data_IF_095850008094
#
_entry.id   IF_095850008094
#
_cell.length_a   1.000
_cell.length_b   1.000
_cell.length_c   1.000
_cell.angle_alpha   90.00
_cell.angle_beta   90.00
_cell.angle_gamma   90.00
#
_symmetry.space_group_name_H-M   'P 1'
#
loop_
_entity.id
_entity.type
_entity.pdbx_description
1 polymer ?
#
# COMPACT_ATOMS: atom_id res chain seq x y z
N UNK A 1 2.52 -26.14 9.71
CA UNK A 1 1.42 -24.99 9.48
C UNK A 1 1.78 -24.02 9.67
N UNK A 2 1.88 -22.84 9.50
CA UNK A 2 2.47 -21.40 10.24
C UNK A 2 0.76 -21.12 10.10
N UNK A 3 0.55 -19.88 11.55
CA UNK A 3 -0.31 -19.74 11.71
C UNK A 3 -1.05 -18.27 11.11
N UNK A 4 -1.91 -18.35 10.90
CA UNK A 4 -2.49 -16.74 9.94
C UNK A 4 -3.27 -16.31 10.77
N UNK A 5 -2.42 -15.36 11.46
CA UNK A 5 -2.36 -14.27 12.82
C UNK A 5 -3.65 -13.26 12.39
N UNK A 6 -3.79 -12.87 13.18
CA UNK A 6 -5.50 -12.01 13.03
C UNK A 6 -4.70 -10.31 12.59
N UNK A 7 -5.59 -10.05 11.93
CA UNK A 7 -5.38 -8.18 11.51
C UNK A 7 -5.24 -7.62 12.95
N UNK A 8 -3.96 -6.42 12.39
CA UNK A 8 -4.21 -5.48 13.34
C UNK A 8 -5.14 -4.69 13.73
N UNK A 9 -5.50 -4.39 15.07
CA UNK A 9 -6.00 -3.10 15.65
C UNK A 9 -6.92 -2.11 14.87
N UNK A 10 -8.21 -1.96 14.80
CA UNK A 10 -8.41 -0.61 14.30
C UNK A 10 -7.79 0.30 14.30
N UNK A 11 -7.65 1.41 13.79
CA UNK A 11 -6.98 2.82 14.13
C UNK A 11 -5.05 2.20 13.72
N UNK A 12 -4.87 1.42 13.59
CA UNK A 12 -3.08 1.00 12.95
C UNK A 12 -2.79 1.95 11.38
N UNK A 13 -1.76 2.59 11.73
CA UNK A 13 -1.52 3.07 10.76
C UNK A 13 -1.02 1.93 9.67
N UNK A 14 -1.43 2.28 8.46
CA UNK A 14 -0.92 1.32 7.47
C UNK A 14 -0.92 1.89 5.93
N UNK A 15 -0.21 1.03 5.50
CA UNK A 15 0.20 1.65 3.68
C UNK A 15 -0.43 0.25 3.03
N UNK A 16 -1.45 0.21 1.84
CA UNK A 16 -2.16 -0.61 1.24
C UNK A 16 -1.37 -0.75 0.07
N UNK A 17 -1.60 -1.77 -0.72
CA UNK A 17 -0.89 -2.34 -2.56
C UNK A 17 -1.90 -3.03 -2.75
N UNK A 18 -2.77 -2.94 -4.01
CA UNK A 18 -3.32 -3.53 -4.98
C UNK A 18 -3.28 -3.78 -6.42
N UNK A 19 -3.07 -5.48 -6.50
CA UNK A 19 -2.48 -6.15 -7.94
C UNK A 19 -4.10 -6.30 -8.34
N UNK A 20 -4.65 -5.59 -9.58
CA UNK A 20 -5.95 -5.79 -10.01
C UNK A 20 -5.64 -6.56 -11.25
N UNK A 21 -6.84 -7.51 -11.57
CA UNK A 21 -7.36 -8.10 -12.91
C UNK A 21 -8.83 -8.28 -12.90
N UNK A 22 -8.90 -8.31 -14.56
CA UNK A 22 -10.68 -8.67 -14.60
C UNK A 22 -11.01 -10.16 -15.09
N UNK A 23 -9.84 -10.80 -15.45
CA UNK A 23 -10.65 -11.90 -15.66
C UNK A 23 -8.89 -12.97 -15.36
N UNK A 24 -9.04 -14.10 -15.34
CA UNK A 24 -7.74 -15.21 -14.60
C UNK A 24 -6.54 -15.11 -13.54
N UNK A 25 -6.11 -14.29 -13.85
CA UNK A 25 -5.47 -13.45 -12.39
C UNK A 25 -6.09 -13.20 -11.54
N UNK A 26 -5.81 -13.34 -10.24
CA UNK A 26 -6.42 -12.79 -8.99
C UNK A 26 -6.59 -11.38 -9.08
N UNK A 27 -7.70 -10.68 -8.21
CA UNK A 27 -7.24 -9.27 -7.46
C UNK A 27 -6.46 -9.75 -5.87
N UNK A 28 -5.87 -8.99 -5.53
CA UNK A 28 -5.82 -8.46 -4.51
C UNK A 28 -5.22 -7.18 -3.42
N UNK A 29 -5.74 -7.13 -2.55
CA UNK A 29 -4.77 -6.16 -1.67
C UNK A 29 -4.58 -6.68 0.04
N UNK A 30 -3.33 -5.78 -0.45
CA UNK A 30 -2.45 -6.05 0.82
C UNK A 30 -2.17 -4.90 1.85
N UNK A 31 -1.63 -5.26 2.63
CA UNK A 31 -0.82 -3.82 3.58
C UNK A 31 -0.25 -4.41 4.75
N UNK A 32 0.71 -3.44 4.46
CA UNK A 32 1.75 -3.15 5.71
C UNK A 32 1.18 -2.17 6.38
N UNK A 33 1.65 -2.22 7.75
CA UNK A 33 1.96 -1.24 9.23
C UNK A 33 3.41 -0.66 8.53
N UNK A 34 3.25 0.38 9.85
CA UNK A 34 5.11 1.33 10.09
C UNK A 34 5.41 0.33 10.35
N UNK A 35 5.93 -0.27 11.29
CA UNK A 35 6.53 -1.25 11.75
C UNK A 35 6.59 -2.60 10.62
N UNK A 36 6.68 -2.67 10.15
CA UNK A 36 6.70 -3.67 8.88
C UNK A 36 5.64 -5.03 8.46
N UNK A 37 4.62 -4.85 9.46
CA UNK A 37 4.18 -6.19 9.36
C UNK A 37 3.32 -6.52 8.01
N UNK A 38 3.76 -7.18 7.20
CA UNK A 38 2.88 -7.50 5.60
C UNK A 38 1.67 -8.14 6.46
N UNK A 39 0.26 -7.97 6.04
CA UNK A 39 -0.87 -8.83 6.48
C UNK A 39 -1.83 -8.31 4.81
N UNK A 40 -2.95 -9.72 4.82
CA UNK A 40 -4.10 -9.79 4.63
C UNK A 40 -5.17 -9.41 5.29
N UNK A 41 -5.24 -7.95 4.65
CA UNK A 41 -6.90 -7.44 5.57
C UNK A 41 -7.80 -8.28 4.98
N UNK A 42 -9.11 -8.25 6.31
CA UNK A 42 -10.26 -8.93 5.93
C UNK A 42 -11.17 -7.92 5.60
N UNK A 43 -12.31 -8.34 5.33
CA UNK A 43 -13.86 -7.17 4.69
C UNK A 43 -14.76 -8.17 5.13
N UNK A 44 -16.02 -7.14 5.44
CA UNK A 44 -17.29 -7.26 5.38
C UNK A 44 -17.68 -7.96 6.75
N UNK A 45 -19.07 -8.64 6.98
CA UNK A 45 -19.63 -9.16 8.32
C UNK A 45 -18.90 -10.44 8.15
N UNK A 46 -18.48 -11.18 7.25
CA UNK A 46 -17.98 -12.90 7.12
C UNK A 46 -16.09 -12.72 7.29
N UNK A 47 -15.81 -11.53 7.10
CA UNK A 47 -14.40 -11.02 7.55
C UNK A 47 -13.60 -12.34 6.46
N UNK A 48 -14.27 -11.83 5.05
CA UNK A 48 -13.34 -12.62 4.30
C UNK A 48 -11.97 -11.86 3.93
N UNK A 49 -10.96 -12.27 3.56
CA UNK A 49 -9.89 -11.91 2.73
C UNK A 49 -9.89 -11.21 1.45
N UNK A 50 -9.30 -9.67 1.99
CA UNK A 50 -8.70 -8.92 0.33
C UNK A 50 -8.04 -9.43 -1.12
N UNK A 51 -8.81 -10.56 -1.09
CA UNK A 51 -8.31 -10.94 -2.75
C UNK A 51 -9.56 -12.47 -3.27
N UNK A 52 -9.25 -11.86 -4.47
CA UNK A 52 -10.73 -12.83 -5.28
C UNK A 52 -10.02 -13.21 -6.67
N UNK A 53 -10.46 -14.27 -6.54
CA UNK A 53 -10.17 -15.47 -7.86
C UNK A 53 -11.50 -15.26 -8.24
N UNK A 54 -11.48 -14.78 -9.63
CA UNK A 54 -12.29 -14.18 -10.72
C UNK A 54 -13.14 -16.09 -10.93
N UNK A 55 -12.62 -16.92 -10.93
CA UNK A 55 -13.24 -18.04 -11.03
C UNK A 55 -14.06 -18.51 -10.15
N UNK A 56 -13.82 -17.83 -9.04
CA UNK A 56 -14.94 -18.31 -8.06
C UNK A 56 -16.40 -17.34 -7.59
N UNK A 57 -16.41 -16.89 -8.90
CA UNK A 57 -17.36 -15.26 -8.77
C UNK A 57 -17.90 -15.20 -10.48
N UNK A 58 -19.65 -14.82 -10.29
CA UNK A 58 -20.36 -14.96 -11.39
C UNK A 58 -19.23 -13.97 -12.70
N UNK A 59 -19.79 -14.75 -13.83
CA UNK A 59 -19.30 -14.46 -14.69
C UNK A 59 -17.36 -14.59 -15.11
N UNK A 60 -16.78 -15.14 -14.35
CA UNK A 60 -15.22 -15.63 -14.26
C UNK A 60 -14.77 -14.45 -14.23
N UNK A 61 -15.30 -13.72 -13.45
CA UNK A 61 -14.79 -12.11 -13.68
C UNK A 61 -14.64 -11.56 -12.08
N UNK A 62 -13.83 -10.52 -11.75
CA UNK A 62 -13.26 -10.06 -9.90
C UNK A 62 -14.79 -9.25 -10.00
N UNK A 63 -15.19 -9.47 -8.81
CA UNK A 63 -16.19 -8.27 -8.20
C UNK A 63 -15.77 -7.25 -7.74
N UNK A 64 -15.70 -6.09 -9.05
CA UNK A 64 -15.40 -5.29 -8.57
C UNK A 64 -16.11 -3.86 -7.49
N UNK A 65 -17.50 -4.55 -6.91
CA UNK A 65 -18.10 -3.76 -5.90
C UNK A 65 -17.72 -4.49 -4.84
N UNK A 66 -17.26 -5.75 -4.60
CA UNK A 66 -16.61 -5.96 -3.50
C UNK A 66 -14.97 -5.53 -3.59
N UNK A 67 -14.53 -5.12 -4.17
CA UNK A 67 -12.94 -4.45 -4.05
C UNK A 67 -13.05 -3.31 -4.02
N UNK A 68 -13.83 -2.44 -4.42
CA UNK A 68 -14.10 -1.20 -3.90
C UNK A 68 -14.41 -1.19 -2.44
N UNK A 69 -15.63 -2.12 -1.87
CA UNK A 69 -16.30 -1.69 -0.59
C UNK A 69 -15.56 -2.33 0.04
N UNK A 70 -14.03 -3.76 -0.02
CA UNK A 70 -13.20 -3.65 0.79
C UNK A 70 -12.73 -2.64 1.02
N UNK A 71 -11.94 -1.41 -0.03
CA UNK A 71 -10.71 -0.88 0.02
C UNK A 71 -11.74 0.49 1.18
N UNK A 72 -12.82 0.54 0.98
CA UNK A 72 -13.64 1.78 1.72
C UNK A 72 -13.70 1.36 3.13
N UNK A 73 -13.57 0.31 3.45
CA UNK A 73 -14.00 -0.74 5.09
C UNK A 73 -12.15 -0.45 5.63
N UNK A 74 -11.28 -0.69 4.55
CA UNK A 74 -10.19 -0.38 5.13
C UNK A 74 -9.62 0.79 5.26
N UNK A 75 -10.15 2.17 4.42
CA UNK A 75 -10.03 3.27 5.45
C UNK A 75 -10.67 3.68 6.25
N UNK A 76 -11.51 3.03 6.42
CA UNK A 76 -12.74 3.12 7.65
C UNK A 76 -12.22 2.69 9.01
N UNK A 77 -11.39 1.55 8.99
CA UNK A 77 -11.38 1.02 10.06
C UNK A 77 -9.80 1.20 10.49
N UNK A 78 -8.76 1.36 9.27
CA UNK A 78 -7.36 1.68 9.52
C UNK A 78 -6.92 3.23 9.12
N UNK A 79 -5.71 3.67 9.50
CA UNK A 79 -5.19 4.90 9.17
C UNK A 79 -4.24 4.63 8.12
N UNK A 80 -5.08 4.89 6.92
CA UNK A 80 -4.13 4.74 5.40
C UNK A 80 -3.04 5.70 5.54
N UNK A 81 -2.12 5.21 4.85
CA UNK A 81 -1.15 6.55 4.77
C UNK A 81 -1.01 6.95 3.25
N UNK A 82 -0.89 5.73 2.52
CA UNK A 82 -0.80 5.83 1.12
C UNK A 82 -1.24 4.57 0.45
N UNK A 83 -2.37 4.20 -0.70
CA UNK A 83 -2.50 2.71 -1.07
C UNK A 83 -2.13 3.16 -2.86
N UNK A 84 -0.85 2.65 -3.07
CA UNK A 84 -0.43 2.13 -4.34
C UNK A 84 -1.63 0.89 -5.25
N UNK A 85 -2.34 1.05 -6.59
CA UNK A 85 -2.58 0.28 -6.93
C UNK A 85 -2.55 0.07 -8.43
N UNK A 86 -2.12 -1.15 -8.98
CA UNK A 86 -1.59 -1.27 -10.47
C UNK A 86 -2.96 -1.19 -11.09
N UNK A 87 -3.20 -0.02 -12.39
CA UNK A 87 -4.51 0.57 -13.09
C UNK A 87 -4.84 -0.44 -13.99
N UNK A 88 -4.13 -1.65 -14.83
CA UNK A 88 -4.69 -2.00 -15.78
C UNK A 88 -5.90 -2.59 -15.17
N UNK A 89 -7.13 -2.18 -16.66
CA UNK A 89 -8.45 -2.27 -16.18
C UNK A 89 -9.29 -1.74 -15.07
N UNK A 90 -8.28 -1.22 -13.96
CA UNK A 90 -8.88 -0.21 -12.81
C UNK A 90 -8.95 1.25 -12.91
N UNK A 91 -8.57 1.34 -14.08
CA UNK A 91 -8.48 2.85 -14.05
C UNK A 91 -9.03 3.73 -13.13
N UNK A 92 -10.96 3.71 -13.73
CA UNK A 92 -11.88 4.32 -13.55
C UNK A 92 -12.22 3.73 -11.85
N UNK A 93 -12.01 2.79 -11.39
CA UNK A 93 -12.03 2.14 -9.99
C UNK A 93 -11.20 2.94 -9.09
N UNK A 94 -9.87 3.14 -9.37
CA UNK A 94 -8.98 3.64 -8.81
C UNK A 94 -9.35 5.53 -8.41
N UNK A 95 -9.73 6.11 -9.89
CA UNK A 95 -10.24 7.51 -9.92
C UNK A 95 -11.67 7.83 -9.12
N UNK A 96 -12.58 6.31 -9.15
CA UNK A 96 -13.23 6.69 -7.80
C UNK A 96 -12.80 6.01 -6.20
N UNK A 97 -12.02 6.13 -6.03
CA UNK A 97 -11.02 5.48 -4.92
C UNK A 97 -10.09 7.16 -4.41
N UNK A 98 -9.51 7.27 -5.05
CA UNK A 98 -8.82 8.95 -5.23
C UNK A 98 -10.04 9.82 -4.84
N UNK A 99 -11.00 9.87 -5.55
CA UNK A 99 -11.95 11.05 -5.30
C UNK A 99 -12.94 10.56 -4.10
N UNK A 100 -12.87 9.44 -3.20
CA UNK A 100 -13.59 9.28 -1.50
C UNK A 100 -12.55 9.61 -0.61
N UNK A 101 -11.37 9.28 -0.90
CA UNK A 101 -9.80 9.21 -0.01
C UNK A 101 -8.82 9.87 -0.85
N UNK A 102 -9.35 11.49 -0.90
CA UNK A 102 -8.05 12.30 -1.61
C UNK A 102 -6.67 12.38 -0.72
N UNK A 103 -5.83 12.36 -1.64
CA UNK A 103 -4.60 12.33 -1.36
C UNK A 103 -3.50 10.77 -0.68
N UNK A 104 -4.79 9.92 -0.53
CA UNK A 104 -3.86 8.52 -0.54
C UNK A 104 -4.31 8.01 -1.26
N UNK A 105 -4.90 7.35 -2.58
CA UNK A 105 -4.72 6.64 -3.87
C UNK A 105 -4.43 7.22 -4.63
N UNK A 106 -3.35 6.01 -4.94
CA UNK A 106 -2.23 6.43 -6.15
C UNK A 106 -1.99 5.32 -7.18
N UNK A 107 -2.55 5.77 -8.57
CA UNK A 107 -1.97 4.53 -9.46
C UNK A 107 -0.08 4.09 -9.42
N UNK A 108 -0.22 2.94 -9.22
CA UNK A 108 1.49 2.30 -9.37
C UNK A 108 1.58 0.92 -10.59
N UNK A 109 1.91 1.93 -11.72
CA UNK A 109 2.02 0.91 -13.08
C UNK A 109 2.83 0.17 -12.44
N UNK A 110 2.53 -1.50 -12.93
CA UNK A 110 3.41 -2.15 -12.64
C UNK A 110 4.52 -2.76 -14.02
N UNK A 111 4.22 -2.76 -14.75
CA UNK A 111 4.57 -2.73 -16.40
C UNK A 111 5.85 -1.56 -16.40
N UNK A 112 6.20 -0.97 -15.67
CA UNK A 112 7.01 0.24 -15.55
C UNK A 112 8.62 -0.69 -15.21
N UNK A 113 9.54 -1.64 -15.78
CA UNK A 113 10.58 -2.70 -15.49
C UNK A 113 11.58 -1.90 -14.64
N UNK A 114 11.88 -0.60 -14.86
CA UNK A 114 12.88 -0.28 -13.74
C UNK A 114 12.47 -0.06 -12.49
N UNK A 115 11.48 0.80 -12.53
CA UNK A 115 10.76 0.88 -11.04
C UNK A 115 10.07 -0.08 -10.45
N UNK A 116 9.35 -0.97 -11.30
CA UNK A 116 9.27 -2.72 -10.40
C UNK A 116 10.34 -3.73 -9.95
N UNK A 117 11.29 -3.44 -10.84
CA UNK A 117 12.39 -4.09 -10.59
C UNK A 117 13.45 -3.53 -9.21
N UNK A 118 13.31 -2.12 -9.22
CA UNK A 118 13.89 -1.90 -8.08
C UNK A 118 12.85 -1.93 -6.78
N UNK A 119 11.65 -1.58 -6.65
CA UNK A 119 10.46 -2.22 -5.76
C UNK A 119 10.80 -3.90 -5.33
N UNK A 120 10.83 -4.79 -6.56
CA UNK A 120 11.35 -6.07 -5.82
C UNK A 120 13.07 -6.18 -5.42
N UNK A 121 13.39 -5.55 -5.51
CA UNK A 121 15.20 -5.39 -4.64
C UNK A 121 15.15 -4.89 -3.20
N UNK A 122 14.05 -3.85 -3.32
CA UNK A 122 13.92 -3.50 -2.15
C UNK A 122 12.96 -4.38 -1.07
N UNK A 123 11.93 -4.92 -1.72
CA UNK A 123 11.46 -5.90 -1.00
C UNK A 123 11.94 -7.21 -0.36
N UNK A 124 12.74 -7.52 -1.54
CA UNK A 124 13.45 -8.74 -1.07
C UNK A 124 14.51 -8.49 -0.36
N UNK A 125 15.61 -7.32 -0.44
CA UNK A 125 16.41 -6.54 0.79
C UNK A 125 15.71 -7.02 2.51
N UNK A 126 14.32 -6.29 2.25
CA UNK A 126 13.93 -6.02 3.16
C UNK A 126 13.04 -7.19 4.26
N UNK A 127 12.66 -7.97 3.34
CA UNK A 127 12.38 -9.48 3.59
C UNK A 127 13.70 -10.11 4.58
N UNK A 128 14.84 -10.27 3.76
CA UNK A 128 16.33 -10.90 4.20
C UNK A 128 16.13 -10.25 5.25
N UNK A 129 16.52 -8.93 5.33
CA UNK A 129 16.94 -8.14 6.77
C UNK A 129 15.94 -8.63 7.78
N UNK A 130 14.71 -8.92 7.74
CA UNK A 130 13.60 -8.89 8.53
C UNK A 130 13.07 -7.25 9.23
N UNK A 131 13.24 -6.88 7.66
CA UNK A 131 12.81 -5.50 8.74
C UNK A 131 10.98 -5.73 7.76
N UNK A 132 10.54 -6.26 7.41
CA UNK A 132 9.01 -6.70 7.18
C UNK A 132 8.87 -8.21 7.33
N UNK A 133 7.87 -8.42 8.16
CA UNK A 133 6.98 -9.62 8.60
C UNK A 133 5.93 -10.12 8.26
N UNK A 134 5.27 -11.55 8.28
CA UNK A 134 3.95 -11.88 7.24
C UNK A 134 3.06 -12.18 8.33
N UNK A 135 2.25 -11.94 8.23
CA UNK A 135 0.78 -12.54 9.34
C UNK A 135 0.52 -14.23 8.65
N UNK A 136 1.23 -14.88 8.06
CA UNK A 136 0.87 -16.49 7.51
C UNK A 136 0.20 -16.53 6.88
N UNK A 137 -0.69 -15.87 5.89
CA UNK A 137 -1.67 -15.90 5.49
C UNK A 137 -1.37 -17.17 4.27
N UNK A 138 -2.31 -18.29 4.51
CA UNK A 138 -1.57 -19.42 3.25
C UNK A 138 -1.51 -19.21 2.36
N UNK A 139 -2.72 -18.60 1.30
CA UNK A 139 -2.55 -18.17 -0.27
C UNK A 139 -1.60 -17.52 -0.17
N UNK A 140 -0.84 -15.93 0.69
CA UNK A 140 -0.02 -14.98 -0.18
C UNK A 140 1.21 -15.73 -0.25
N UNK A 141 1.76 -16.80 0.87
CA UNK A 141 2.73 -18.08 1.17
C UNK A 141 2.62 -18.54 0.05
N UNK A 142 1.74 -19.34 -0.54
CA UNK A 142 1.83 -19.73 -2.21
C UNK A 142 2.19 -19.05 -3.09
N UNK A 143 1.53 -17.97 -3.27
CA UNK A 143 1.69 -16.65 -4.36
C UNK A 143 3.01 -16.51 -4.14
N UNK A 144 3.84 -16.13 -3.16
CA UNK A 144 5.44 -16.31 -2.95
C UNK A 144 5.75 -17.04 -3.53
N UNK A 145 5.72 -18.51 -2.97
CA UNK A 145 6.62 -19.48 -3.10
C UNK A 145 6.03 -20.08 -4.95
N UNK A 146 5.47 -19.65 -5.57
CA UNK A 146 5.48 -19.66 -7.09
C UNK A 146 6.03 -18.91 -7.45
N UNK A 147 6.13 -17.31 -6.98
CA UNK A 147 7.09 -16.37 -7.77
C UNK A 147 8.41 -16.65 -8.48
N UNK A 148 8.46 -16.59 -9.54
CA UNK A 148 10.45 -16.64 -10.50
C UNK A 148 10.89 -15.64 -10.85
N UNK A 149 11.88 -15.42 -10.81
CA UNK A 149 12.62 -14.03 -11.24
C UNK A 149 12.99 -14.41 -12.74
N UNK A 150 12.70 -13.93 -13.04
CA UNK A 150 12.56 -14.14 -14.75
C UNK A 150 13.71 -12.82 -15.15
N UNK A 151 15.03 -13.16 -15.78
CA UNK A 151 15.66 -12.21 -16.09
C UNK A 151 15.30 -11.01 -17.62
N UNK A 152 15.47 -10.02 -17.36
CA UNK A 152 15.33 -8.86 -18.36
C UNK A 152 16.73 -7.74 -18.57
N UNK A 153 17.79 -8.39 -18.87
CA UNK A 153 18.88 -7.53 -19.19
C UNK A 153 19.88 -8.07 -17.63
N UNK A 154 20.15 -6.83 -17.10
CA UNK A 154 20.65 -6.60 -15.85
C UNK A 154 19.40 -6.42 -14.68
N UNK A 155 17.92 -6.81 -15.31
CA UNK A 155 16.54 -6.27 -14.61
C UNK A 155 16.15 -7.76 -14.42
N UNK A 156 14.89 -7.76 -13.36
CA UNK A 156 14.38 -8.73 -13.61
C UNK A 156 12.64 -8.40 -13.19
N UNK A 157 12.13 -9.12 -13.64
CA UNK A 157 10.47 -9.27 -13.45
C UNK A 157 10.23 -10.09 -11.61
N UNK A 158 9.36 -10.41 -12.06
CA UNK A 158 8.33 -11.68 -11.26
C UNK A 158 7.75 -12.33 -12.64
N UNK A 159 7.49 -13.23 -12.63
CA UNK A 159 7.18 -14.54 -13.12
C UNK A 159 6.27 -15.89 -12.72
N UNK A 160 4.87 -16.56 -13.57
CA UNK A 160 4.35 -17.37 -12.85
C UNK A 160 4.99 -18.35 -14.01
N UNK A 161 5.20 -20.02 -13.02
CA UNK A 161 5.58 -20.98 -13.76
C UNK A 161 4.58 -21.76 -14.47
N UNK A 162 3.61 -21.34 -14.63
CA UNK A 162 2.45 -21.65 -15.22
C UNK A 162 1.03 -20.59 -15.10
N UNK A 163 0.27 -21.15 -16.04
CA UNK A 163 -1.15 -20.01 -15.45
C UNK A 163 -2.04 -20.26 -14.65
N UNK A 164 -1.88 -21.36 -13.71
CA UNK A 164 -2.60 -21.75 -12.62
C UNK A 164 -1.70 -21.54 -10.90
N UNK A 165 -0.26 -21.20 -11.24
CA UNK A 165 0.40 -20.53 -10.46
C UNK A 165 0.40 -19.02 -10.13
N UNK A 166 -0.08 -18.82 -9.63
CA UNK A 166 -0.66 -17.26 -9.63
C UNK A 166 -0.02 -16.77 -7.90
N UNK A 167 0.39 -15.39 -8.77
CA UNK A 167 1.75 -14.52 -7.88
C UNK A 167 0.97 -13.18 -7.55
N UNK A 168 -0.51 -13.05 -7.89
CA UNK A 168 -0.81 -11.37 -7.53
C UNK A 168 -0.75 -11.16 -5.93
N UNK A 169 -1.20 -12.13 -4.88
CA UNK A 169 -0.91 -11.27 -3.90
C UNK A 169 0.70 -11.10 -3.32
N UNK A 170 1.83 -11.52 -4.00
CA UNK A 170 3.38 -11.35 -4.03
C UNK A 170 3.31 -10.25 -4.56
N UNK A 171 2.43 -9.56 -5.66
CA UNK A 171 2.96 -8.41 -6.62
C UNK A 171 2.02 -7.59 -5.86
N UNK A 172 0.97 -7.51 -5.02
CA UNK A 172 0.38 -6.61 -4.06
C UNK A 172 1.38 -6.42 -2.97
N UNK A 173 1.80 -7.18 -2.64
CA UNK A 173 2.89 -7.43 -1.26
C UNK A 173 3.55 -6.12 -1.42
N UNK A 174 4.37 -6.08 -2.64
CA UNK A 174 5.26 -5.72 -3.57
C UNK A 174 4.94 -3.92 -3.15
N UNK A 175 3.32 -3.86 -3.78
CA UNK A 175 3.21 -2.56 -3.61
C UNK A 175 2.89 -1.97 -2.29
N UNK A 176 2.54 -2.88 -1.45
CA UNK A 176 2.15 -2.42 -0.47
C UNK A 176 3.19 -2.13 0.33
N UNK A 177 4.30 -2.56 0.11
CA UNK A 177 5.91 -2.20 0.62
C UNK A 177 6.01 -1.10 0.07
N UNK A 178 6.43 -1.22 -1.00
CA UNK A 178 6.73 0.38 -1.96
C UNK A 178 5.78 1.89 -1.64
N UNK A 179 4.77 1.36 -1.19
CA UNK A 179 3.39 2.34 -0.95
C UNK A 179 4.48 2.61 1.00
N UNK A 180 4.64 2.05 1.40
CA UNK A 180 4.82 1.95 2.93
C UNK A 180 6.27 2.83 2.91
N UNK A 181 7.18 2.18 1.86
CA UNK A 181 8.80 2.95 1.85
C UNK A 181 8.66 3.90 1.58
N UNK A 182 8.09 4.69 0.61
CA UNK A 182 7.83 6.20 -0.29
C UNK A 182 7.15 7.27 1.12
N UNK A 183 5.84 6.42 1.81
CA UNK A 183 5.59 7.08 2.90
C UNK A 183 6.42 7.40 4.42
N UNK A 184 7.27 6.76 4.60
CA UNK A 184 8.34 6.72 5.22
C UNK A 184 9.46 7.80 4.87
N UNK A 185 9.76 7.49 3.47
CA UNK A 185 10.78 8.18 2.92
C UNK A 185 9.75 9.91 3.18
N UNK A 186 8.38 10.33 3.20
CA UNK A 186 7.99 11.39 3.05
C UNK A 186 7.36 11.81 4.71
N UNK A 187 8.34 10.68 5.44
CA UNK A 187 8.46 11.33 6.81
C UNK A 187 7.01 10.88 7.76
N UNK A 188 6.32 9.70 7.40
CA UNK A 188 5.21 8.65 8.22
C UNK A 188 6.07 7.85 9.19
N UNK A 189 5.36 8.34 10.04
CA UNK A 189 5.70 7.74 11.61
C UNK A 189 6.65 8.65 12.03
N UNK A 190 7.64 9.74 11.83
CA UNK A 190 7.76 10.92 12.08
C UNK A 190 7.18 12.10 13.18
N UNK A 191 7.96 12.41 14.55
CA UNK A 191 6.90 13.14 15.45
C UNK A 191 7.19 14.54 15.35
N UNK A 192 6.25 15.21 14.41
CA UNK A 192 6.07 16.65 13.79
C UNK A 192 6.84 17.39 15.37
N UNK A 193 7.81 18.34 15.23
CA UNK A 193 8.23 19.34 16.02
C UNK A 193 7.75 20.18 15.58
N UNK A 194 6.33 20.56 16.85
CA UNK A 194 5.79 22.26 16.08
C UNK A 194 6.71 23.38 16.84
N UNK A 195 7.74 23.97 15.90
CA UNK A 195 8.62 25.31 15.96
C UNK A 195 7.37 26.70 16.41
N UNK A 196 7.08 26.54 17.38
CA UNK A 196 5.94 27.79 17.81
C UNK A 196 6.94 28.83 17.21
N UNK A 197 7.09 29.95 16.61
CA UNK A 197 7.79 31.16 16.15
C UNK A 197 6.82 32.03 16.91
N UNK A 198 7.48 32.59 17.91
CA UNK A 198 6.68 33.87 18.72
C UNK A 198 7.68 35.38 17.79
N UNK A 199 6.57 35.76 17.04
CA UNK A 199 6.77 37.28 16.71
C UNK A 199 6.66 38.23 17.92
N UNK A 200 7.93 38.58 18.72
CA UNK A 200 7.99 39.53 19.63
C UNK A 200 7.61 41.22 18.35
N UNK A 201 6.51 41.66 18.49
CA UNK A 201 6.10 43.30 18.09
C UNK A 201 7.22 44.15 19.02
N UNK A 202 8.12 44.63 17.94
CA UNK A 202 8.86 45.76 18.94
C UNK A 202 7.83 46.72 19.09
N UNK A 203 7.95 47.74 19.94
CA UNK A 203 6.93 48.77 20.50
C UNK A 203 8.43 50.32 20.48
N UNK A 204 8.68 50.44 19.13
CA UNK A 204 8.79 51.56 18.67
C UNK A 204 8.61 52.87 20.31
N UNK A 205 9.62 52.77 21.20
CA UNK A 205 9.20 54.44 22.25
C UNK A 205 10.43 55.82 21.03
N UNK A 206 9.55 56.45 20.59
CA UNK A 206 9.45 57.65 20.09
C UNK A 206 9.60 58.74 21.08
N UNK A 207 10.77 59.02 21.51
CA UNK A 207 11.63 59.86 22.34
C UNK A 207 11.34 61.18 21.83
N UNK A 208 10.55 62.32 22.91
CA UNK A 208 10.23 63.38 22.26
C UNK A 208 11.36 63.72 22.93
N UNK A 209 11.95 65.29 21.82
CA UNK A 209 12.80 66.16 22.13
C UNK A 209 12.37 67.29 22.32
N UNK A 210 12.73 68.55 23.02
CA UNK A 210 12.15 69.64 23.19
C UNK A 210 12.66 70.60 22.61
N UNK A 211 12.02 71.67 22.27
CA UNK A 211 12.16 72.90 21.04
C UNK A 211 13.39 74.13 22.28
N UNK A 212 14.71 74.38 21.49
CA UNK A 212 14.98 75.64 21.64
C UNK A 212 15.35 76.53 20.75
N UNK A 213 14.59 77.62 20.21
CA UNK A 213 15.31 78.51 19.56
C UNK A 213 15.48 78.89 18.56
#
# INVERSE_FOLDING_TARGET
MQEWLPAPPKGTPICLGADGSDFDDWTAIRAETLDGLQFTPRYGPDRLPTFWDPKTWPGARTPRDQVQQAADELFRWYKVERFYFDPPRFETDIDALESRHPGHVFEWWTNRPKQMHAALERFSADLDAGRITQDGCPVTAVHMANARRIPRGILYVLDKPSKSQKIDLVMASVLAHEAAADARADGWGEKQQMSVVHFRRGMSSARNRPHLR
#
